data_IF_300922780782
#
_entry.id   IF_300922780782
#
_cell.length_a   1.000
_cell.length_b   1.000
_cell.length_c   1.000
_cell.angle_alpha   90.00
_cell.angle_beta   90.00
_cell.angle_gamma   90.00
#
_symmetry.space_group_name_H-M   'P 1'
#
loop_
_entity.id
_entity.type
_entity.pdbx_description
1 polymer ?
#
# COMPACT_ATOMS: atom_id res chain seq x y z
N UNK A 1 -22.99 2.70 26.12
CA UNK A 1 -24.05 2.92 26.92
C UNK A 1 -23.62 3.59 28.23
N UNK A 2 -24.57 3.98 28.95
CA UNK A 2 -23.74 4.51 30.83
C UNK A 2 -23.67 3.42 31.19
N UNK A 3 -22.54 3.30 31.91
CA UNK A 3 -22.58 2.25 33.41
C UNK A 3 -23.24 2.26 34.18
N UNK A 4 -24.08 1.07 34.43
CA UNK A 4 -25.12 0.98 35.46
C UNK A 4 -24.16 1.11 37.16
N UNK A 5 -24.78 1.93 38.03
CA UNK A 5 -24.22 1.78 39.38
C UNK A 5 -25.24 1.36 40.42
N UNK A 6 -24.57 0.31 41.19
CA UNK A 6 -25.25 -0.01 42.62
C UNK A 6 -25.51 1.36 43.45
N UNK A 7 -26.78 1.29 43.93
CA UNK A 7 -27.21 2.11 44.76
C UNK A 7 -26.97 1.06 46.10
N UNK A 8 -26.26 1.77 47.01
CA UNK A 8 -26.24 0.73 48.24
C UNK A 8 -26.84 1.39 48.83
N UNK A 9 -27.55 2.59 49.42
CA UNK A 9 -27.82 3.46 50.09
C UNK A 9 -27.60 4.14 51.22
N UNK A 10 -28.19 4.33 52.02
CA UNK A 10 -27.69 4.67 53.57
C UNK A 10 -26.82 3.89 54.63
N UNK A 11 -25.98 3.87 54.57
CA UNK A 11 -25.16 3.28 56.19
C UNK A 11 -25.66 3.42 57.13
N UNK A 12 -25.93 2.52 58.17
CA UNK A 12 -25.01 0.76 57.85
C UNK A 12 -26.21 -0.15 57.22
N UNK A 13 -27.42 0.87 57.27
CA UNK A 13 -28.76 -0.56 56.87
C UNK A 13 -29.03 -0.16 55.18
N UNK A 14 -28.02 0.19 54.70
CA UNK A 14 -28.82 0.16 52.97
C UNK A 14 -30.00 0.67 52.58
N UNK A 15 -30.37 1.68 53.64
CA UNK A 15 -32.04 1.93 53.20
C UNK A 15 -32.14 2.61 51.93
N UNK A 16 -32.92 2.91 51.24
CA UNK A 16 -32.97 3.47 49.96
C UNK A 16 -32.02 3.03 48.79
N UNK A 17 -31.47 2.11 49.05
CA UNK A 17 -30.93 1.46 47.78
C UNK A 17 -31.55 0.55 47.09
N UNK A 18 -30.90 -0.53 46.28
CA UNK A 18 -30.82 -1.35 44.96
C UNK A 18 -31.42 -2.72 45.85
N UNK A 19 -32.40 -3.17 45.72
CA UNK A 19 -33.04 -4.33 46.05
C UNK A 19 -31.77 -6.16 45.52
N UNK A 20 -31.40 -6.80 45.98
CA UNK A 20 -31.03 -7.88 45.48
C UNK A 20 -31.03 -8.50 43.91
N UNK A 21 -32.21 -8.36 43.60
CA UNK A 21 -32.50 -8.49 42.27
C UNK A 21 -32.34 -7.23 41.31
N UNK A 22 -32.46 -5.95 41.63
CA UNK A 22 -32.17 -4.67 40.59
C UNK A 22 -31.10 -4.41 40.59
N UNK A 23 -29.96 -4.75 41.97
CA UNK A 23 -28.56 -5.14 42.05
C UNK A 23 -27.85 -5.84 40.72
N UNK A 24 -28.10 -6.75 40.66
CA UNK A 24 -27.98 -8.14 39.92
C UNK A 24 -28.31 -7.79 38.43
N UNK A 25 -29.60 -7.28 38.23
CA UNK A 25 -29.82 -6.79 36.77
C UNK A 25 -28.51 -6.08 35.92
N UNK A 26 -28.22 -5.03 36.82
CA UNK A 26 -27.48 -3.83 36.93
C UNK A 26 -26.16 -4.18 36.48
N UNK A 27 -25.59 -5.27 37.31
CA UNK A 27 -24.64 -6.36 37.06
C UNK A 27 -24.63 -6.95 35.85
N UNK A 28 -25.70 -7.85 35.30
CA UNK A 28 -25.83 -8.74 34.34
C UNK A 28 -25.71 -7.56 33.20
N UNK A 29 -26.42 -6.23 33.08
CA UNK A 29 -26.62 -5.32 31.81
C UNK A 29 -25.07 -5.00 31.70
N UNK A 30 -24.27 -4.73 32.77
CA UNK A 30 -23.01 -4.51 32.53
C UNK A 30 -21.85 -4.91 31.55
N UNK A 31 -21.99 -6.44 32.01
CA UNK A 31 -21.48 -7.80 31.90
C UNK A 31 -22.19 -7.89 29.99
N UNK A 32 -23.23 -8.21 29.67
CA UNK A 32 -23.70 -8.32 28.19
C UNK A 32 -23.46 -7.30 27.50
N UNK A 33 -23.25 -5.55 28.20
CA UNK A 33 -22.66 -4.61 27.67
C UNK A 33 -21.36 -5.21 26.76
N UNK A 34 -20.47 -5.54 27.84
CA UNK A 34 -18.97 -5.74 27.91
C UNK A 34 -18.68 -6.98 26.64
N UNK A 35 -19.63 -7.83 26.66
CA UNK A 35 -19.54 -9.01 25.80
C UNK A 35 -20.24 -8.73 24.52
N UNK A 36 -20.65 -7.63 24.34
CA UNK A 36 -21.19 -7.46 22.80
C UNK A 36 -20.34 -6.52 22.01
N UNK A 37 -19.55 -5.47 23.10
CA UNK A 37 -18.54 -4.65 22.61
C UNK A 37 -17.34 -5.28 22.32
N UNK A 38 -16.75 -6.33 22.89
CA UNK A 38 -15.42 -7.06 22.65
C UNK A 38 -15.98 -7.85 21.45
N UNK A 39 -16.88 -8.83 21.89
CA UNK A 39 -17.27 -9.57 20.19
C UNK A 39 -17.49 -9.13 18.97
N UNK A 40 -17.75 -7.74 19.04
CA UNK A 40 -18.74 -7.11 17.93
C UNK A 40 -20.03 -7.16 17.42
N UNK A 41 -20.65 -8.04 18.56
CA UNK A 41 -22.33 -8.90 18.02
C UNK A 41 -22.92 -8.84 19.16
N UNK A 42 -24.33 -8.19 19.32
CA UNK A 42 -25.33 -8.67 20.13
C UNK A 42 -25.79 -9.96 20.21
N UNK A 43 -25.39 -10.15 22.01
CA UNK A 43 -26.81 -11.22 22.70
C UNK A 43 -24.83 -12.22 22.81
N UNK A 44 -23.03 -11.75 23.14
CA UNK A 44 -22.70 -12.94 22.62
C UNK A 44 -21.86 -13.72 23.97
N UNK A 45 -22.19 -14.29 23.87
CA UNK A 45 -21.64 -15.51 25.31
C UNK A 45 -20.56 -15.84 25.62
N UNK A 46 -19.28 -15.41 24.68
CA UNK A 46 -18.24 -16.10 24.82
C UNK A 46 -17.18 -14.94 24.07
N UNK A 47 -16.33 -14.52 25.06
CA UNK A 47 -15.47 -13.39 25.15
C UNK A 47 -14.39 -13.96 24.00
N UNK A 48 -13.66 -13.02 22.71
CA UNK A 48 -12.60 -13.20 22.01
C UNK A 48 -11.81 -13.57 23.04
N UNK A 49 -10.78 -14.95 22.42
CA UNK A 49 -9.39 -15.15 23.74
C UNK A 49 -8.27 -14.27 23.62
N UNK A 50 -8.35 -12.83 22.88
CA UNK A 50 -7.75 -11.47 23.74
C UNK A 50 -8.16 -10.51 23.38
N UNK A 51 -7.77 -9.54 23.39
CA UNK A 51 -8.27 -7.99 22.82
C UNK A 51 -7.49 -7.61 20.91
N UNK A 52 -6.80 -8.31 20.97
CA UNK A 52 -6.30 -8.50 19.66
C UNK A 52 -6.99 -9.48 18.72
N UNK A 53 -7.71 -10.45 19.67
CA UNK A 53 -8.87 -11.30 18.41
C UNK A 53 -10.20 -10.22 18.54
N UNK A 54 -10.62 -9.39 19.46
CA UNK A 54 -11.78 -8.19 19.55
C UNK A 54 -11.63 -7.53 18.02
N UNK A 55 -10.42 -7.01 18.53
CA UNK A 55 -10.05 -6.09 17.35
C UNK A 55 -10.25 -6.79 15.93
N UNK A 56 -9.45 -7.23 15.74
CA UNK A 56 -9.31 -7.90 14.52
C UNK A 56 -10.72 -8.71 13.86
N UNK A 57 -12.13 -9.31 15.11
CA UNK A 57 -12.96 -9.43 14.75
C UNK A 57 -14.02 -8.29 14.49
N UNK A 58 -13.72 -6.97 15.41
CA UNK A 58 -14.48 -5.59 15.10
C UNK A 58 -13.73 -4.96 13.33
N UNK A 59 -12.86 -5.46 12.69
CA UNK A 59 -12.31 -5.00 11.65
C UNK A 59 -11.47 -3.84 11.76
N UNK A 60 -11.31 -3.71 13.61
CA UNK A 60 -9.73 -2.66 13.69
C UNK A 60 -8.28 -3.02 13.41
N UNK A 61 -7.86 -2.23 13.04
CA UNK A 61 -6.28 -2.02 12.87
C UNK A 61 -5.60 -2.27 14.39
N UNK A 62 -4.43 -2.49 14.22
CA UNK A 62 -3.64 -2.41 15.26
C UNK A 62 -2.45 -2.66 14.64
N UNK A 63 -1.14 -2.14 15.90
CA UNK A 63 0.59 -1.82 14.99
C UNK A 63 0.99 -3.50 14.29
N UNK A 64 0.18 -4.61 14.53
CA UNK A 64 0.67 -5.66 14.27
C UNK A 64 0.26 -6.42 12.89
N UNK A 65 -1.05 -5.05 12.27
CA UNK A 65 -1.73 -5.40 11.02
C UNK A 65 -1.07 -4.16 9.94
N UNK A 66 -0.40 -3.59 10.73
CA UNK A 66 -0.42 -2.19 9.40
C UNK A 66 0.53 -2.48 8.03
N UNK A 67 1.30 -3.46 8.58
CA UNK A 67 2.21 -3.97 7.17
C UNK A 67 1.61 -5.99 6.86
N UNK A 68 1.62 -6.04 5.54
CA UNK A 68 1.24 -7.57 5.65
C UNK A 68 0.14 -7.13 4.05
N UNK A 69 -0.30 -8.23 3.57
CA UNK A 69 -1.02 -8.46 2.02
C UNK A 69 -2.06 -7.58 2.50
N UNK A 70 -1.77 -6.59 1.12
CA UNK A 70 -3.31 -5.69 1.11
C UNK A 70 -4.51 -6.23 0.47
N UNK A 71 -5.91 -5.91 1.04
CA UNK A 71 -6.91 -6.52 0.04
C UNK A 71 -7.76 -5.07 0.04
N UNK A 72 -8.92 -5.53 -0.95
CA UNK A 72 -10.15 -4.32 -1.36
C UNK A 72 -11.33 -5.46 -1.64
N UNK A 73 -12.79 -5.29 -1.26
CA UNK A 73 -13.47 -5.40 -1.74
C UNK A 73 -14.42 -4.28 -2.11
N UNK A 74 -15.12 -3.54 -2.51
CA UNK A 74 -15.98 -2.67 -2.64
C UNK A 74 -15.87 -1.52 -2.02
N UNK A 75 -14.56 -1.02 -2.50
CA UNK A 75 -13.70 0.26 -1.73
C UNK A 75 -13.59 -0.49 -0.17
N UNK A 76 -13.69 -1.15 0.32
CA UNK A 76 -13.70 -1.50 1.62
C UNK A 76 -12.28 -2.48 2.33
N UNK A 77 -11.26 -1.95 2.97
CA UNK A 77 -9.70 -2.68 2.80
C UNK A 77 -10.46 -3.91 3.80
N UNK A 78 -9.63 -5.12 3.18
CA UNK A 78 -9.67 -6.68 3.92
C UNK A 78 -8.11 -7.07 4.38
N UNK A 79 -7.84 -6.26 4.30
CA UNK A 79 -6.46 -7.25 4.24
C UNK A 79 -5.30 -5.75 5.16
N UNK A 80 -4.45 -5.81 5.01
CA UNK A 80 -3.21 -4.68 5.67
C UNK A 80 -3.50 -3.24 4.93
N UNK A 81 -2.77 -2.53 5.86
CA UNK A 81 -2.42 -0.93 5.29
C UNK A 81 -1.84 -0.63 4.16
N UNK A 82 -0.46 -1.78 4.54
CA UNK A 82 0.33 -1.20 3.84
C UNK A 82 0.80 -2.58 3.48
N UNK A 83 1.48 -2.89 1.96
CA UNK A 83 2.26 -4.05 1.78
C UNK A 83 3.48 -3.38 0.86
N UNK A 84 4.45 -4.68 0.90
CA UNK A 84 5.62 -3.73 0.37
C UNK A 84 6.43 -5.02 -0.18
N UNK A 85 6.80 -5.04 -1.03
CA UNK A 85 7.97 -6.20 -2.07
C UNK A 85 8.51 -5.98 -3.19
N UNK A 86 9.43 -6.99 -3.42
CA UNK A 86 10.63 -6.77 -4.58
C UNK A 86 10.24 -7.77 -5.04
N UNK A 87 11.47 -7.93 -5.99
CA UNK A 87 11.58 -8.88 -7.11
C UNK A 87 12.77 -8.47 -8.24
N UNK A 88 12.93 -9.39 -9.22
CA UNK A 88 13.74 -8.89 -10.21
C UNK A 88 13.57 -7.53 -11.00
N UNK A 89 11.92 -7.38 -11.20
CA UNK A 89 11.35 -6.59 -12.15
C UNK A 89 11.62 -5.33 -11.12
N UNK A 90 11.83 -4.96 -9.87
CA UNK A 90 12.00 -3.64 -9.14
C UNK A 90 10.64 -3.82 -7.66
N UNK A 91 10.67 -2.62 -7.01
CA UNK A 91 9.65 -2.70 -5.89
C UNK A 91 8.84 -2.25 -6.04
N UNK A 92 7.63 -2.59 -5.43
CA UNK A 92 6.47 -2.05 -5.10
C UNK A 92 5.89 -1.84 -3.63
N UNK A 93 4.67 -1.02 -3.60
CA UNK A 93 4.38 -0.75 -2.59
C UNK A 93 2.51 -0.53 -2.81
N UNK A 94 1.97 -1.49 -2.20
CA UNK A 94 0.64 -1.31 -2.34
C UNK A 94 0.11 -0.84 -1.17
N UNK A 95 -0.92 0.00 -0.80
CA UNK A 95 -2.26 0.76 0.15
C UNK A 95 -3.36 0.20 0.19
N UNK A 96 -3.83 0.43 1.09
CA UNK A 96 -5.41 -0.10 1.52
C UNK A 96 -6.24 0.98 0.55
N UNK A 97 -6.22 1.96 0.09
CA UNK A 97 -6.88 3.05 -0.64
C UNK A 97 -6.76 3.16 -2.27
N UNK A 98 -5.94 1.65 -2.34
CA UNK A 98 -6.13 1.26 -4.04
C UNK A 98 -4.67 1.69 -4.49
N UNK A 99 -4.05 2.34 -4.02
CA UNK A 99 -3.04 3.43 -4.34
C UNK A 99 -1.40 2.12 -4.78
N UNK A 100 -0.60 2.32 -5.98
CA UNK A 100 0.14 1.21 -5.96
C UNK A 100 1.53 2.01 -6.73
N UNK A 101 2.75 2.02 -6.22
CA UNK A 101 4.38 2.57 -6.53
C UNK A 101 4.69 1.27 -7.14
N UNK A 102 5.03 1.45 -7.87
CA UNK A 102 5.98 0.69 -8.63
C UNK A 102 7.89 1.61 -8.52
N UNK A 103 8.43 0.97 -8.77
CA UNK A 103 10.12 1.91 -8.66
C UNK A 103 11.14 0.55 -9.13
N UNK A 104 11.91 1.53 -9.99
CA UNK A 104 13.26 0.55 -10.44
C UNK A 104 14.42 1.15 -10.55
N UNK A 105 15.65 0.71 -10.44
CA UNK A 105 16.55 1.56 -10.99
C UNK A 105 17.27 0.80 -11.70
N UNK A 106 17.80 1.45 -12.68
CA UNK A 106 19.01 0.15 -13.76
C UNK A 106 20.44 1.10 -13.73
N UNK A 107 21.72 0.47 -13.68
CA UNK A 107 22.78 1.08 -13.82
C UNK A 107 23.95 0.36 -14.22
N UNK A 108 24.02 0.72 -15.96
CA UNK A 108 24.48 0.26 -16.74
C UNK A 108 25.72 0.95 -17.62
N UNK A 109 26.65 0.60 -18.13
CA UNK A 109 27.41 0.80 -18.52
C UNK A 109 27.12 0.78 -20.41
N UNK A 110 26.57 2.19 -21.09
CA UNK A 110 26.59 1.95 -22.66
C UNK A 110 27.34 2.94 -23.31
N UNK A 111 27.44 2.43 -24.61
CA UNK A 111 27.93 3.19 -25.91
C UNK A 111 26.72 4.17 -25.96
N UNK A 112 26.89 5.38 -26.30
CA UNK A 112 25.82 6.86 -26.37
C UNK A 112 26.44 7.51 -28.25
N UNK A 113 25.95 6.63 -28.90
CA UNK A 113 27.36 7.20 -29.67
C UNK A 113 26.38 7.28 -31.56
N UNK A 114 25.66 6.66 -31.41
CA UNK A 114 24.45 7.23 -32.48
C UNK A 114 23.53 8.32 -33.03
N UNK A 115 24.14 9.02 -33.95
CA UNK A 115 23.68 10.29 -34.16
C UNK A 115 22.10 10.21 -34.54
N UNK A 116 21.86 11.79 -33.67
CA UNK A 116 19.95 12.22 -34.11
C UNK A 116 20.32 13.59 -34.45
N UNK A 117 20.43 13.97 -35.59
CA UNK A 117 20.38 15.53 -35.31
C UNK A 117 21.46 16.30 -34.71
N UNK A 118 21.46 17.20 -33.59
CA UNK A 118 22.73 17.73 -33.07
C UNK A 118 23.01 16.93 -31.73
N UNK A 119 22.54 15.62 -31.41
CA UNK A 119 22.36 14.85 -30.53
C UNK A 119 22.73 13.12 -30.84
N UNK A 120 23.04 13.07 -29.66
CA UNK A 120 23.52 11.38 -29.81
C UNK A 120 22.68 10.25 -28.54
N UNK A 121 22.45 9.33 -28.76
CA UNK A 121 21.79 8.21 -27.63
C UNK A 121 22.56 6.97 -28.30
N UNK A 122 22.45 6.06 -27.00
CA UNK A 122 22.72 4.72 -27.09
C UNK A 122 21.64 4.08 -27.52
N UNK A 123 21.97 2.12 -27.60
CA UNK A 123 20.87 1.26 -27.96
C UNK A 123 19.84 1.65 -27.04
N UNK A 124 18.28 1.13 -27.76
CA UNK A 124 17.72 0.94 -27.66
C UNK A 124 17.28 0.88 -25.62
N UNK A 125 16.70 1.07 -24.39
CA UNK A 125 16.57 0.75 -23.40
C UNK A 125 14.95 0.00 -23.44
N UNK A 126 15.22 -1.28 -23.49
CA UNK A 126 13.93 -2.08 -24.03
C UNK A 126 12.95 -2.10 -22.37
N UNK A 127 11.49 -2.31 -23.02
CA UNK A 127 10.62 -2.16 -21.99
C UNK A 127 10.64 -2.98 -20.74
N UNK A 128 10.37 -3.29 -19.47
CA UNK A 128 10.42 -3.93 -18.48
C UNK A 128 9.16 -4.30 -17.74
N UNK A 129 8.92 -5.33 -17.29
CA UNK A 129 7.87 -5.89 -16.37
C UNK A 129 7.73 -4.78 -15.39
N UNK A 130 7.00 -4.18 -15.05
CA UNK A 130 6.29 -3.97 -13.38
C UNK A 130 7.00 -5.60 -12.35
N UNK A 131 7.31 -5.26 -10.85
CA UNK A 131 7.34 -5.87 -10.67
C UNK A 131 5.96 -6.66 -9.51
N UNK A 132 4.38 -5.82 -9.88
CA UNK A 132 3.48 -5.95 -9.93
C UNK A 132 2.78 -5.19 -11.03
N UNK A 133 1.28 -6.02 -11.11
CA UNK A 133 0.96 -5.13 -12.35
C UNK A 133 -0.08 -4.03 -11.77
N UNK A 134 -1.06 -3.21 -12.48
CA UNK A 134 -1.35 -2.00 -11.82
C UNK A 134 -3.22 -2.51 -12.92
N UNK A 135 -4.25 -2.09 -12.00
CA UNK A 135 -5.27 -1.93 -12.68
C UNK A 135 -5.90 -1.59 -14.10
N UNK A 136 -5.45 -0.06 -13.67
CA UNK A 136 -5.09 1.66 -15.28
C UNK A 136 -3.72 1.08 -15.62
N UNK A 137 -3.59 1.78 -16.78
CA UNK A 137 -2.39 2.28 -16.85
C UNK A 137 -1.92 3.83 -15.85
N UNK A 138 -0.70 3.52 -15.50
CA UNK A 138 -0.16 3.93 -14.07
C UNK A 138 0.64 5.65 -14.97
N UNK A 139 0.34 6.11 -14.31
CA UNK A 139 1.07 7.79 -14.04
C UNK A 139 2.79 7.11 -14.38
N UNK A 140 3.70 7.12 -15.01
CA UNK A 140 5.31 6.55 -15.28
C UNK A 140 6.03 8.03 -15.32
N UNK A 141 7.01 8.13 -14.80
CA UNK A 141 8.11 9.16 -14.83
C UNK A 141 9.50 8.16 -14.87
N UNK A 142 9.90 8.55 -15.82
CA UNK A 142 11.83 7.87 -15.81
C UNK A 142 12.46 9.01 -16.15
N UNK A 143 13.44 9.03 -15.56
CA UNK A 143 14.96 9.90 -15.67
C UNK A 143 15.88 9.20 -15.80
N UNK A 144 17.09 9.14 -16.43
CA UNK A 144 18.18 9.41 -16.92
C UNK A 144 19.29 10.33 -16.55
N UNK A 145 20.16 10.02 -15.89
CA UNK A 145 21.28 10.54 -15.98
C UNK A 145 22.96 9.74 -16.06
N UNK A 146 23.78 10.56 -16.56
CA UNK A 146 25.05 9.78 -16.40
C UNK A 146 26.13 10.24 -15.29
N UNK A 147 26.98 9.46 -14.88
CA UNK A 147 28.22 9.60 -13.97
C UNK A 147 29.31 10.59 -14.72
N UNK A 148 29.24 10.90 -15.33
CA UNK A 148 29.69 12.13 -16.18
C UNK A 148 29.26 12.45 -17.32
N UNK A 149 28.79 13.87 -17.09
CA UNK A 149 28.28 14.90 -17.94
C UNK A 149 26.71 14.95 -17.72
N UNK A 150 25.92 14.60 -19.03
CA UNK A 150 24.54 15.40 -19.63
C UNK A 150 23.81 14.01 -19.86
N UNK A 151 22.53 13.82 -19.46
CA UNK A 151 21.64 12.77 -19.96
C UNK A 151 20.42 12.71 -19.73
N UNK A 152 19.65 12.62 -20.38
CA UNK A 152 18.06 12.19 -20.26
C UNK A 152 17.15 10.98 -21.06
N UNK A 153 16.31 10.81 -20.08
CA UNK A 153 15.34 9.31 -21.12
C UNK A 153 14.38 10.40 -21.69
N UNK A 154 14.29 9.86 -23.01
CA UNK A 154 13.29 10.00 -23.86
C UNK A 154 12.24 8.77 -24.30
N UNK A 155 11.06 8.53 -23.82
CA UNK A 155 10.33 7.69 -23.89
C UNK A 155 10.24 7.97 -25.61
N UNK A 156 10.36 6.08 -26.00
CA UNK A 156 9.97 5.86 -27.27
C UNK A 156 8.75 4.86 -27.71
N UNK A 157 7.60 5.59 -28.03
CA UNK A 157 6.19 5.08 -27.83
C UNK A 157 6.53 4.29 -29.34
N UNK A 158 7.06 4.75 -30.85
CA UNK A 158 7.10 3.79 -31.92
C UNK A 158 8.59 2.85 -31.80
N UNK A 159 9.62 2.58 -30.13
CA UNK A 159 10.81 1.66 -30.74
C UNK A 159 10.47 0.88 -30.25
N UNK A 160 9.03 0.86 -29.99
CA UNK A 160 8.84 -1.41 -29.84
C UNK A 160 7.16 -1.69 -30.82
N UNK A 161 7.41 -2.74 -30.98
CA UNK A 161 6.49 -3.10 -31.94
C UNK A 161 4.84 -3.03 -31.79
N UNK A 162 4.75 -2.37 -29.63
CA UNK A 162 3.60 -2.53 -29.15
C UNK A 162 2.96 -1.76 -28.73
N UNK A 163 3.07 -0.67 -28.66
CA UNK A 163 2.40 0.81 -28.39
C UNK A 163 2.38 0.89 -27.38
N UNK A 164 3.10 0.57 -26.26
CA UNK A 164 3.32 0.49 -24.19
C UNK A 164 3.12 1.34 -23.86
N UNK A 165 2.63 3.16 -24.25
CA UNK A 165 2.40 3.83 -23.30
C UNK A 165 1.52 3.79 -22.40
N UNK A 166 0.38 2.55 -22.54
CA UNK A 166 -0.67 2.91 -21.63
C UNK A 166 -0.67 1.26 -21.16
N UNK A 167 0.34 0.96 -21.02
CA UNK A 167 0.46 -0.33 -20.47
C UNK A 167 0.42 -0.59 -18.65
N UNK A 168 -0.33 -2.19 -18.12
CA UNK A 168 -0.87 -1.92 -16.86
C UNK A 168 0.53 -2.90 -16.34
N UNK A 169 1.17 -3.82 -17.25
CA UNK A 169 1.75 -4.37 -17.04
C UNK A 169 3.36 -4.48 -17.03
N UNK A 170 4.20 -3.44 -17.96
CA UNK A 170 5.24 -2.50 -18.27
C UNK A 170 5.70 -1.55 -18.25
N UNK A 171 6.61 -1.32 -18.23
CA UNK A 171 7.32 0.10 -18.05
C UNK A 171 7.65 0.88 -19.60
N UNK A 172 7.48 1.35 -20.55
CA UNK A 172 8.10 1.59 -21.91
C UNK A 172 9.46 1.75 -22.32
N UNK A 173 9.88 1.53 -23.24
CA UNK A 173 11.19 1.42 -23.51
C UNK A 173 11.26 2.80 -24.06
N UNK A 174 12.64 3.05 -24.03
CA UNK A 174 13.44 4.08 -24.78
C UNK A 174 14.61 4.83 -25.16
N UNK A 175 15.08 5.83 -25.42
CA UNK A 175 16.53 5.99 -25.30
C UNK A 175 17.17 6.99 -24.52
N UNK A 176 18.64 7.16 -23.84
CA UNK A 176 18.91 8.22 -23.02
C UNK A 176 20.10 8.57 -24.17
N UNK A 177 19.68 9.86 -24.10
CA UNK A 177 20.52 11.06 -24.85
C UNK A 177 20.94 11.65 -24.46
N UNK A 178 21.86 12.33 -25.01
CA UNK A 178 23.21 12.98 -24.67
C UNK A 178 23.67 13.90 -25.87
N UNK A 179 24.28 15.10 -25.54
CA UNK A 179 24.57 16.35 -26.45
C UNK A 179 26.02 15.66 -27.28
N UNK A 180 26.90 15.09 -26.04
CA UNK A 180 28.24 14.39 -26.70
C UNK A 180 28.26 13.27 -26.92
N UNK A 181 29.09 12.82 -28.12
CA UNK A 181 29.19 11.35 -28.31
C UNK A 181 30.06 10.89 -27.46
N UNK A 182 29.66 9.51 -26.64
CA UNK A 182 30.82 9.04 -25.96
C UNK A 182 30.78 7.20 -26.09
N UNK A 183 31.88 6.77 -26.38
CA UNK A 183 32.19 5.46 -26.59
C UNK A 183 32.28 4.48 -24.79
N UNK A 184 32.07 4.80 -24.33
CA UNK A 184 31.46 4.35 -22.72
C UNK A 184 31.24 5.28 -21.81
N UNK A 185 30.17 4.96 -20.94
CA UNK A 185 29.38 6.04 -20.09
C UNK A 185 28.81 5.14 -19.15
N UNK A 186 28.54 5.77 -18.13
CA UNK A 186 27.39 4.42 -16.54
C UNK A 186 26.40 5.35 -17.07
N UNK A 187 25.95 5.29 -17.07
CA UNK A 187 23.93 5.63 -17.04
C UNK A 187 23.28 5.06 -16.27
N UNK A 188 22.30 5.70 -15.56
CA UNK A 188 21.63 5.39 -14.25
C UNK A 188 20.44 5.61 -15.06
N UNK A 189 18.96 5.38 -14.64
CA UNK A 189 17.87 5.20 -15.09
C UNK A 189 17.33 4.84 -13.84
N UNK A 190 16.54 6.03 -13.57
CA UNK A 190 15.37 5.84 -12.07
C UNK A 190 14.08 5.93 -13.22
N UNK A 191 13.42 4.45 -12.26
CA UNK A 191 11.46 4.25 -12.65
C UNK A 191 10.44 4.81 -11.72
N UNK A 192 9.17 5.68 -11.99
CA UNK A 192 8.53 5.60 -11.31
C UNK A 192 7.13 4.98 -11.31
N UNK A 193 6.69 4.55 -11.25
CA UNK A 193 5.14 4.17 -11.42
C UNK A 193 4.25 4.64 -10.41
N UNK A 194 2.97 5.60 -10.32
CA UNK A 194 1.89 5.81 -9.54
C UNK A 194 0.68 5.53 -10.28
N UNK A 195 -0.31 4.43 -9.05
CA UNK A 195 -1.21 4.34 -10.46
C UNK A 195 -2.24 3.15 -9.18
N UNK A 196 -3.14 2.78 -9.97
CA UNK A 196 -4.32 1.96 -9.25
C UNK A 196 -4.06 0.47 -9.27
N UNK A 197 -4.49 -0.63 -8.02
CA UNK A 197 -4.35 -2.07 -7.67
C UNK A 197 -5.23 -2.23 -8.32
N UNK A 198 -6.72 -2.10 -7.94
CA UNK A 198 -8.05 -1.75 -8.38
C UNK A 198 -8.94 -1.19 -8.88
#
# INVERSE_FOLDING_TARGET
MAKQVISLGTAPSGAGGDDRRSAWFKAISNFTELYDFLAGTAGSTALPASLAAAISAAGGYRKATILGAVGQSGGVPTGAIIERGNNANGEYVRFADGTQICTFKNRTIRTANIATGPLFHGGLEAARSFPIAFATAPIIQISAGLEVGEGWFAMAAGALPDGLLLSTTRWPGGYVFTQVSRSATIICVDYLAVGRWF
#
